data_IF_790418730538
#
_entry.id   IF_790418730538
#
_cell.length_a   1.000
_cell.length_b   1.000
_cell.length_c   1.000
_cell.angle_alpha   90.00
_cell.angle_beta   90.00
_cell.angle_gamma   90.00
#
_symmetry.space_group_name_H-M   'P 1'
#
loop_
_entity.id
_entity.type
_entity.pdbx_description
1 polymer ?
#
# COMPACT_ATOMS: atom_id res chain seq x y z
N UNK A 1 -17.13 -11.05 -3.58
CA UNK A 1 -16.17 -10.36 -2.16
C UNK A 1 -15.67 -9.23 -3.32
N UNK A 2 -15.23 -8.17 -2.28
CA UNK A 2 -14.48 -7.06 -2.91
C UNK A 2 -13.00 -7.00 -2.12
N UNK A 3 -11.70 -6.72 -2.49
CA UNK A 3 -10.25 -7.37 -2.41
C UNK A 3 -9.77 -6.11 -2.66
N UNK A 4 -8.47 -5.45 -1.57
CA UNK A 4 -7.76 -4.98 -1.97
C UNK A 4 -6.67 -4.72 -1.04
N UNK A 5 -5.30 -4.64 -1.85
CA UNK A 5 -3.59 -4.32 -1.26
C UNK A 5 -3.19 -3.25 -1.49
N UNK A 6 -2.90 -3.10 0.22
CA UNK A 6 -2.78 -1.72 0.54
C UNK A 6 -1.08 -1.68 0.69
N UNK A 7 -0.29 -1.18 0.07
CA UNK A 7 0.92 -0.73 0.58
C UNK A 7 2.04 0.03 -0.13
N UNK A 8 2.98 0.78 0.02
CA UNK A 8 3.56 1.27 -0.49
C UNK A 8 4.25 0.64 -2.05
N UNK A 9 4.79 1.99 -3.09
CA UNK A 9 5.71 1.24 -4.23
C UNK A 9 6.82 0.49 -3.40
N UNK A 10 7.34 -0.12 -4.01
CA UNK A 10 8.73 -1.05 -3.66
C UNK A 10 7.97 -2.08 -2.72
N UNK A 11 7.33 -2.13 -1.73
CA UNK A 11 6.59 -2.75 -0.73
C UNK A 11 6.86 -4.20 -1.42
N UNK A 12 6.32 -4.71 -2.35
CA UNK A 12 6.59 -5.40 -2.95
C UNK A 12 5.07 -6.74 -3.21
N UNK A 13 3.70 -5.56 -3.33
CA UNK A 13 2.41 -5.29 -3.41
C UNK A 13 2.79 -6.27 -4.78
N UNK A 14 3.16 -6.01 -5.94
CA UNK A 14 3.47 -6.75 -6.90
C UNK A 14 3.18 -8.50 -6.59
N UNK A 15 3.72 -8.96 -5.80
CA UNK A 15 3.83 -10.41 -5.42
C UNK A 15 1.83 -11.21 -5.21
N UNK A 16 1.74 -9.91 -4.04
CA UNK A 16 0.02 -10.34 -3.93
C UNK A 16 -0.65 -9.55 -4.74
N UNK A 17 -0.89 -9.07 -5.88
CA UNK A 17 -1.36 -8.95 -6.77
C UNK A 17 -1.32 -10.15 -8.21
N UNK A 18 -0.39 -10.61 -8.37
CA UNK A 18 -0.25 -11.33 -9.35
C UNK A 18 -0.61 -12.82 -8.81
N UNK A 19 -0.24 -13.24 -7.18
CA UNK A 19 -1.40 -13.96 -6.52
C UNK A 19 -2.62 -13.86 -6.65
N UNK A 20 -3.30 -12.98 -6.36
CA UNK A 20 -4.64 -12.75 -6.32
C UNK A 20 -5.28 -13.18 -8.08
N UNK A 21 -4.91 -12.67 -9.08
CA UNK A 21 -4.90 -12.85 -10.56
C UNK A 21 -4.80 -14.20 -10.77
N UNK A 22 -3.42 -14.63 -10.29
CA UNK A 22 -3.97 -16.27 -10.51
C UNK A 22 -4.97 -17.31 -9.53
N UNK A 23 -5.22 -16.31 -8.67
CA UNK A 23 -6.37 -17.74 -7.93
C UNK A 23 -7.57 -17.11 -8.11
N UNK A 24 -7.55 -16.97 -9.22
CA UNK A 24 -9.32 -16.26 -10.40
C UNK A 24 -9.62 -15.06 -9.88
N UNK A 25 -9.08 -13.92 -9.08
CA UNK A 25 -9.71 -12.95 -8.86
C UNK A 25 -9.73 -11.58 -9.40
N UNK A 26 -10.47 -11.27 -10.19
CA UNK A 26 -10.62 -10.08 -11.09
C UNK A 26 -10.24 -8.69 -10.64
N UNK A 27 -8.87 -8.75 -11.05
CA UNK A 27 -8.08 -7.47 -10.72
C UNK A 27 -8.46 -6.07 -11.32
N UNK A 28 -9.50 -5.72 -12.17
CA UNK A 28 -9.63 -4.98 -13.13
C UNK A 28 -9.77 -5.11 -14.32
N UNK A 29 -10.11 -4.00 -15.12
CA UNK A 29 -10.51 -4.72 -17.09
C UNK A 29 -9.02 -4.51 -17.42
N UNK A 30 -8.18 -3.82 -16.95
CA UNK A 30 -6.25 -3.52 -17.64
C UNK A 30 -5.28 -2.73 -16.44
N UNK A 31 -4.50 -3.93 -16.63
CA UNK A 31 -3.42 -3.64 -15.20
C UNK A 31 -1.90 -4.10 -16.44
N UNK A 32 -1.41 -2.85 -15.27
CA UNK A 32 0.10 -2.85 -15.72
C UNK A 32 1.18 -4.23 -15.26
N UNK A 33 2.63 -4.27 -15.65
CA UNK A 33 3.29 -5.33 -15.72
C UNK A 33 3.49 -5.45 -13.61
N UNK A 34 3.26 -4.40 -13.15
CA UNK A 34 2.70 -4.65 -11.52
C UNK A 34 1.80 -5.48 -11.26
N UNK A 35 0.93 -4.97 -12.00
CA UNK A 35 -0.46 -5.61 -11.33
C UNK A 35 -0.94 -4.54 -10.63
N UNK A 36 -0.75 -3.28 -10.94
CA UNK A 36 -1.43 -1.91 -10.86
C UNK A 36 -2.80 -2.09 -11.83
N UNK A 37 -3.91 -1.26 -11.09
CA UNK A 37 -5.21 -1.55 -11.87
C UNK A 37 -4.72 0.09 -12.82
N UNK A 38 -4.82 0.68 -14.20
CA UNK A 38 -4.76 1.53 -15.02
C UNK A 38 -5.70 1.61 -15.70
N UNK A 39 -5.81 2.98 -16.30
CA UNK A 39 -5.56 4.05 -15.97
C UNK A 39 -5.51 4.32 -14.60
N UNK A 40 -4.63 5.17 -14.03
CA UNK A 40 -4.40 5.20 -12.45
C UNK A 40 -4.85 7.04 -12.06
N UNK A 41 -4.96 7.89 -13.52
CA UNK A 41 -4.87 9.64 -13.01
C UNK A 41 -6.11 9.39 -12.21
N UNK A 42 -7.32 8.95 -12.16
CA UNK A 42 -8.11 9.50 -11.37
C UNK A 42 -7.77 9.12 -9.81
N UNK A 43 -6.95 8.48 -9.72
CA UNK A 43 -6.67 7.99 -8.04
C UNK A 43 -5.86 8.55 -7.88
N UNK A 44 -5.05 9.47 -8.36
CA UNK A 44 -4.38 10.70 -8.47
C UNK A 44 -4.80 11.82 -7.92
N UNK A 45 -5.54 12.13 -8.91
CA UNK A 45 -6.07 13.32 -8.44
C UNK A 45 -7.15 13.30 -6.87
N UNK A 46 -7.51 11.55 -6.70
CA UNK A 46 -8.30 11.72 -5.26
C UNK A 46 -7.21 11.58 -4.43
N UNK A 47 -6.05 11.50 -4.60
CA UNK A 47 -4.96 11.62 -3.74
C UNK A 47 -4.45 13.10 -3.32
N UNK A 48 -4.54 13.85 -4.74
CA UNK A 48 -4.40 15.49 -4.03
C UNK A 48 -5.67 15.88 -3.49
N UNK A 49 -6.99 15.76 -3.84
CA UNK A 49 -8.32 15.90 -3.12
C UNK A 49 -8.35 15.41 -1.60
N UNK A 50 -7.37 14.52 -1.16
CA UNK A 50 -7.22 13.72 -0.19
C UNK A 50 -6.45 14.64 0.88
N UNK A 51 -4.96 14.94 -0.11
CA UNK A 51 -4.40 15.94 0.97
C UNK A 51 -4.64 17.16 1.29
N UNK A 52 -5.58 18.34 0.72
CA UNK A 52 -6.24 18.86 1.04
C UNK A 52 -7.05 19.05 2.56
N UNK A 53 -6.69 18.01 2.79
CA UNK A 53 -7.58 17.28 4.59
C UNK A 53 -6.29 17.10 5.25
N UNK A 54 -5.10 17.24 5.36
CA UNK A 54 -4.11 16.66 6.04
C UNK A 54 -3.04 17.92 6.08
N UNK A 55 -2.94 18.17 7.10
CA UNK A 55 -1.98 19.45 8.05
C UNK A 55 -0.54 19.10 8.23
N UNK A 56 0.75 19.25 7.39
CA UNK A 56 1.54 19.44 7.86
C UNK A 56 2.06 19.99 9.73
N UNK A 57 2.34 19.15 10.52
CA UNK A 57 2.78 20.30 11.77
C UNK A 57 4.65 20.41 11.62
N UNK A 58 4.98 20.52 10.52
CA UNK A 58 6.90 20.38 11.00
C UNK A 58 7.23 18.76 11.52
N UNK A 59 8.43 18.41 10.90
CA UNK A 59 9.17 17.67 10.60
C UNK A 59 8.77 16.01 10.08
N UNK A 60 7.98 15.08 10.87
CA UNK A 60 7.29 13.78 10.16
C UNK A 60 6.56 13.75 11.05
N UNK A 61 5.59 14.83 11.41
CA UNK A 61 4.37 15.05 11.85
C UNK A 61 3.21 15.78 10.88
N UNK A 62 1.97 15.16 10.60
CA UNK A 62 0.93 14.98 9.88
C UNK A 62 -0.55 15.22 10.75
N UNK A 63 -1.49 16.16 10.58
CA UNK A 63 -2.38 15.84 11.23
C UNK A 63 -3.44 15.04 10.12
N UNK A 64 -4.23 13.87 10.78
CA UNK A 64 -5.26 13.34 9.89
C UNK A 64 -6.46 13.36 10.54
N UNK A 65 -6.61 14.40 11.52
CA UNK A 65 -8.23 14.26 12.33
C UNK A 65 -9.12 14.53 11.42
N UNK A 66 -9.29 15.81 10.36
CA UNK A 66 -10.13 15.57 9.48
C UNK A 66 -10.31 14.81 8.37
N UNK A 67 -9.62 13.60 7.86
CA UNK A 67 -9.74 12.75 7.05
C UNK A 67 -10.34 11.60 7.99
N UNK A 68 -9.99 11.16 9.37
CA UNK A 68 -10.52 10.30 10.03
C UNK A 68 -12.26 10.67 10.64
N UNK A 69 -12.56 11.74 10.60
CA UNK A 69 -13.66 11.86 11.30
C UNK A 69 -14.80 12.90 10.37
N UNK A 70 -14.68 13.76 9.87
CA UNK A 70 -15.05 14.43 8.54
C UNK A 70 -15.79 13.74 7.50
N UNK A 71 -16.44 14.74 6.62
CA UNK A 71 -16.86 14.34 5.48
C UNK A 71 -16.15 13.25 4.23
N UNK A 72 -16.49 12.37 4.12
CA UNK A 72 -15.50 12.34 2.51
C UNK A 72 -15.85 13.06 1.24
N UNK A 73 -15.14 13.84 0.60
CA UNK A 73 -15.30 15.02 -0.25
C UNK A 73 -15.94 14.47 -1.49
N UNK A 74 -16.97 14.75 -1.77
CA UNK A 74 -17.79 14.10 -2.92
C UNK A 74 -16.98 14.15 -4.06
N UNK A 75 -16.22 15.10 -4.77
CA UNK A 75 -14.88 15.21 -5.77
C UNK A 75 -14.14 13.83 -5.96
N UNK A 76 -13.64 13.72 -4.31
CA UNK A 76 -13.10 12.21 -4.05
C UNK A 76 -14.06 11.08 -4.29
N UNK A 77 -15.06 11.06 -3.72
CA UNK A 77 -15.58 9.94 -3.99
C UNK A 77 -16.13 9.48 -5.97
N UNK A 78 -16.56 10.43 -6.20
CA UNK A 78 -16.28 10.10 -7.61
C UNK A 78 -15.28 9.91 -8.22
N UNK A 79 -14.42 10.33 -7.97
CA UNK A 79 -13.09 9.90 -8.53
C UNK A 79 -12.27 8.47 -8.43
N UNK A 80 -12.77 8.22 -7.59
CA UNK A 80 -12.33 6.63 -7.04
C UNK A 80 -13.18 5.71 -7.32
N UNK A 81 -14.58 6.18 -7.46
CA UNK A 81 -15.78 5.03 -7.97
C UNK A 81 -15.20 5.31 -9.62
N UNK A 82 -15.05 6.38 -10.39
CA UNK A 82 -14.61 6.62 -12.09
C UNK A 82 -13.38 5.59 -12.01
N UNK A 83 -12.25 5.81 -11.22
CA UNK A 83 -11.00 4.39 -10.98
C UNK A 83 -11.70 3.34 -11.14
N UNK A 84 -12.00 2.92 -10.31
CA UNK A 84 -12.71 1.43 -9.56
C UNK A 84 -13.99 1.17 -10.80
N UNK A 85 -14.74 1.77 -11.48
CA UNK A 85 -15.72 1.23 -12.08
C UNK A 85 -15.93 -0.14 -12.67
N UNK A 86 -14.53 -0.43 -13.46
CA UNK A 86 -13.92 -1.44 -13.66
C UNK A 86 -14.14 -2.79 -12.84
N UNK A 87 -13.87 -2.50 -11.73
CA UNK A 87 -14.09 -3.30 -10.33
C UNK A 87 -15.58 -3.49 -10.30
N UNK A 88 -15.99 -2.12 -9.63
CA UNK A 88 -16.98 -2.43 -9.05
C UNK A 88 -18.55 -2.55 -10.02
N UNK A 89 -18.40 -2.76 -10.94
CA UNK A 89 -19.10 -3.12 -12.49
C UNK A 89 -19.00 -4.83 -12.99
N UNK A 90 -18.08 -4.92 -12.20
CA UNK A 90 -18.08 -6.56 -12.66
C UNK A 90 -18.87 -7.94 -12.05
N UNK A 91 -19.19 -8.59 -12.73
CA UNK A 91 -20.27 -9.43 -11.66
C UNK A 91 -19.20 -10.86 -11.36
N UNK A 92 -18.28 -10.66 -11.58
CA UNK A 92 -17.07 -11.96 -10.72
C UNK A 92 -16.94 -12.01 -9.49
N UNK A 93 -17.57 -13.13 -8.83
CA UNK A 93 -17.22 -14.05 -7.76
C UNK A 93 -16.62 -12.89 -6.49
N UNK A 94 -15.27 -13.15 -7.29
CA UNK A 94 -14.20 -12.23 -6.71
C UNK A 94 -13.81 -11.17 -7.10
N UNK A 95 -13.70 -9.88 -6.81
CA UNK A 95 -13.30 -9.01 -7.68
C UNK A 95 -12.10 -8.06 -6.55
N UNK A 96 -11.19 -7.32 -7.29
CA UNK A 96 -10.11 -6.38 -6.37
C UNK A 96 -9.28 -5.40 -7.20
N UNK A 97 -8.30 -4.89 -6.31
CA UNK A 97 -7.82 -3.98 -7.49
C UNK A 97 -6.49 -3.69 -6.23
N UNK A 98 -5.70 -3.26 -7.20
CA UNK A 98 -4.07 -2.83 -6.09
C UNK A 98 -4.12 -1.59 -6.96
N UNK A 99 -2.87 -0.43 -6.42
CA UNK A 99 -2.48 0.46 -6.86
C UNK A 99 -1.90 0.87 -5.09
N UNK A 100 -0.61 1.61 -5.14
CA UNK A 100 0.32 1.72 -4.50
C UNK A 100 -0.22 2.62 -3.67
N UNK A 101 -0.55 3.75 -4.43
CA UNK A 101 -0.99 5.25 -4.05
C UNK A 101 -2.57 5.31 -3.31
N UNK A 102 -3.58 4.15 -3.73
CA UNK A 102 -4.49 3.70 -2.68
C UNK A 102 -3.92 3.98 -0.89
N UNK A 103 -2.99 3.46 -0.74
CA UNK A 103 -2.34 4.00 0.54
C UNK A 103 -2.39 5.20 1.28
N UNK A 104 -2.21 6.13 -0.05
CA UNK A 104 -2.03 7.63 0.70
C UNK A 104 -3.20 8.09 1.07
N UNK A 105 -4.75 7.80 0.82
CA UNK A 105 -5.79 8.12 0.88
C UNK A 105 -6.95 6.84 1.48
N UNK A 106 -5.83 5.98 2.22
CA UNK A 106 -6.53 4.70 2.88
C UNK A 106 -8.01 5.42 3.66
N UNK A 107 -7.82 6.26 5.00
CA UNK A 107 -8.91 6.54 6.05
C UNK A 107 -10.08 6.81 4.94
N UNK A 108 -10.33 7.16 3.83
CA UNK A 108 -11.48 7.14 3.10
C UNK A 108 -11.54 6.16 2.56
N UNK A 109 -10.80 5.55 2.01
CA UNK A 109 -11.36 3.96 1.29
C UNK A 109 -12.15 3.08 2.37
N UNK A 110 -11.04 2.78 2.84
CA UNK A 110 -11.93 1.57 4.31
C UNK A 110 -13.31 2.34 4.03
N UNK A 111 -13.33 3.86 4.46
CA UNK A 111 -14.41 4.27 4.57
C UNK A 111 -15.92 4.04 4.10
N UNK A 112 -15.08 4.25 2.92
CA UNK A 112 -15.94 4.03 1.29
C UNK A 112 -16.37 2.30 0.91
N UNK A 113 -15.98 1.43 1.32
CA UNK A 113 -15.53 -0.06 1.19
C UNK A 113 -14.89 -0.65 2.39
N UNK A 114 -15.95 -0.75 3.97
CA UNK A 114 -16.34 -1.04 4.62
C UNK A 114 -16.28 -2.69 5.14
N UNK A 115 -16.58 -3.03 4.17
CA UNK A 115 -16.93 -5.10 4.19
C UNK A 115 -16.26 -5.59 3.09
N UNK A 116 -14.89 -4.30 2.45
CA UNK A 116 -14.07 -4.99 2.01
C UNK A 116 -12.65 -5.64 2.22
N UNK A 117 -12.27 -6.69 1.93
CA UNK A 117 -10.81 -7.54 2.44
C UNK A 117 -9.72 -6.91 2.08
N UNK A 118 -9.03 -6.03 2.95
CA UNK A 118 -7.64 -5.43 2.95
C UNK A 118 -6.85 -6.42 3.40
N UNK A 119 -5.82 -6.52 2.41
CA UNK A 119 -4.56 -7.15 2.94
C UNK A 119 -3.96 -5.64 3.04
N UNK A 120 -3.25 -5.59 4.04
CA UNK A 120 -1.95 -4.97 4.37
C UNK A 120 -0.60 -5.30 4.23
N UNK A 121 0.26 -4.56 3.30
CA UNK A 121 1.47 -5.28 2.84
C UNK A 121 2.67 -4.28 3.14
N UNK A 122 3.40 -4.93 4.31
CA UNK A 122 4.39 -4.20 4.70
C UNK A 122 5.65 -4.79 3.98
N UNK A 123 6.56 -4.08 4.56
CA UNK A 123 8.11 -4.17 3.69
C UNK A 123 9.19 -3.69 4.50
N UNK A 124 10.44 -4.21 5.08
CA UNK A 124 11.61 -3.35 5.58
C UNK A 124 11.55 -2.23 5.05
N UNK A 125 11.42 -0.81 5.58
CA UNK A 125 11.74 0.24 4.79
C UNK A 125 13.10 0.10 4.50
N UNK A 126 14.11 -0.33 5.05
CA UNK A 126 15.27 -0.03 4.24
C UNK A 126 15.41 -0.66 2.97
N UNK A 127 14.60 -1.52 2.61
CA UNK A 127 14.38 -2.57 1.11
C UNK A 127 13.44 -1.72 0.30
N UNK A 128 12.90 -0.85 0.74
CA UNK A 128 11.26 -0.15 0.24
C UNK A 128 12.32 1.03 -0.18
N UNK A 129 13.29 2.23 0.41
CA UNK A 129 13.51 2.99 -0.12
C UNK A 129 14.76 2.77 -1.31
N UNK A 130 15.30 1.93 -1.54
CA UNK A 130 16.01 1.88 -2.17
C UNK A 130 15.93 1.86 -3.73
N UNK A 131 14.80 1.82 -4.51
CA UNK A 131 14.59 2.44 -5.63
C UNK A 131 13.66 3.18 -6.16
N UNK A 132 13.11 3.93 -7.35
CA UNK A 132 12.56 4.62 -7.22
C UNK A 132 11.20 4.29 -7.99
N UNK A 133 10.13 5.52 -6.97
CA UNK A 133 8.84 4.96 -7.60
C UNK A 133 8.32 6.77 -7.66
N UNK A 134 6.57 6.33 -7.95
CA UNK A 134 5.75 7.47 -8.31
C UNK A 134 5.70 7.81 -6.65
N UNK A 135 5.41 7.40 -5.81
CA UNK A 135 4.85 7.31 -4.42
C UNK A 135 6.34 7.99 -3.65
N UNK A 136 7.55 8.06 -4.22
CA UNK A 136 8.58 8.73 -3.08
C UNK A 136 8.72 10.46 -3.12
N UNK A 137 7.83 11.27 -3.63
CA UNK A 137 7.43 12.45 -3.37
C UNK A 137 6.27 12.97 -3.35
N UNK A 138 5.89 13.13 -2.14
CA UNK A 138 4.38 13.44 -1.05
C UNK A 138 4.12 14.19 -2.26
N UNK A 139 4.58 15.59 -2.36
CA UNK A 139 4.33 17.02 -3.05
C UNK A 139 3.66 16.43 -4.68
N UNK A 140 3.63 15.70 -5.16
CA UNK A 140 3.59 14.95 -6.24
C UNK A 140 1.48 14.35 -6.41
N UNK A 141 1.45 14.22 -5.13
CA UNK A 141 0.15 13.97 -4.40
C UNK A 141 -0.55 14.89 -3.74
N UNK A 142 0.26 15.92 -4.01
CA UNK A 142 -0.64 17.43 -2.84
C UNK A 142 -0.07 17.48 -1.68
N UNK A 143 0.86 16.31 -1.26
CA UNK A 143 0.79 15.96 0.48
C UNK A 143 1.88 16.73 0.59
N UNK A 144 1.79 17.99 2.13
CA UNK A 144 2.71 19.13 2.46
C UNK A 144 3.79 18.28 3.42
N UNK A 145 5.23 18.69 3.37
CA UNK A 145 6.13 17.84 4.24
C UNK A 145 7.33 18.89 4.02
N UNK A 146 8.25 19.19 4.47
CA UNK A 146 9.92 19.41 4.50
C UNK A 146 10.41 19.00 3.01
N UNK A 147 10.83 19.40 2.19
CA UNK A 147 11.15 19.27 1.31
C UNK A 147 13.08 18.77 1.43
N UNK A 148 13.09 17.75 0.82
CA UNK A 148 14.75 18.08 0.64
C UNK A 148 15.11 17.20 -0.81
N UNK A 149 16.60 17.86 -0.87
CA UNK A 149 17.06 17.34 -1.88
C UNK A 149 17.83 15.75 -1.75
N UNK A 150 17.97 15.25 -1.12
CA UNK A 150 18.71 13.78 -0.33
C UNK A 150 17.31 12.97 -0.65
N UNK A 151 17.73 12.12 -1.89
CA UNK A 151 16.38 11.27 -2.64
C UNK A 151 16.49 10.23 -1.24
N UNK A 152 17.31 9.50 -0.87
CA UNK A 152 17.16 8.86 0.25
C UNK A 152 16.05 8.97 1.78
N UNK A 153 16.49 10.26 1.96
CA UNK A 153 15.65 10.83 2.93
C UNK A 153 14.29 11.26 2.69
N UNK A 154 13.72 12.14 0.88
CA UNK A 154 13.27 11.84 0.30
C UNK A 154 11.88 10.81 0.43
N UNK A 155 12.42 9.87 -0.06
CA UNK A 155 11.69 8.37 0.24
C UNK A 155 11.37 7.65 1.44
N UNK A 156 12.02 7.85 2.73
CA UNK A 156 12.43 7.56 3.71
C UNK A 156 11.31 8.35 4.38
N UNK A 157 10.63 9.73 4.14
CA UNK A 157 9.86 10.38 4.77
C UNK A 157 8.55 9.84 4.05
N UNK A 158 8.65 10.14 2.82
CA UNK A 158 7.21 9.13 1.88
C UNK A 158 6.78 8.13 2.86
N UNK A 159 7.64 6.87 3.06
CA UNK A 159 7.69 5.79 3.66
C UNK A 159 6.72 6.47 5.17
N UNK A 160 7.75 6.71 5.70
CA UNK A 160 7.36 7.39 7.08
C UNK A 160 5.62 7.70 6.96
N UNK A 161 5.22 8.82 6.05
CA UNK A 161 3.72 9.47 5.74
C UNK A 161 2.87 8.30 5.90
N UNK A 162 3.30 7.30 4.57
CA UNK A 162 2.47 5.97 4.17
C UNK A 162 2.89 4.83 5.77
N UNK A 163 3.53 4.92 6.32
CA UNK A 163 3.18 3.96 7.53
C UNK A 163 2.35 4.84 8.72
N UNK A 164 2.03 5.94 9.12
CA UNK A 164 1.85 6.94 9.89
C UNK A 164 0.39 6.53 9.43
N UNK A 165 -0.45 6.86 7.89
CA UNK A 165 -1.37 6.73 7.41
C UNK A 165 -2.17 5.73 7.42
N UNK A 166 -1.21 4.24 7.61
CA UNK A 166 -1.81 2.93 7.98
C UNK A 166 -1.85 2.71 9.63
N UNK A 167 -1.46 3.03 10.06
CA UNK A 167 -1.14 3.19 12.07
C UNK A 167 -2.72 3.97 12.36
N UNK A 168 -2.57 4.87 11.72
CA UNK A 168 -3.89 5.77 12.55
C UNK A 168 -5.41 5.40 11.76
N UNK A 169 -5.12 4.97 10.34
CA UNK A 169 -6.69 4.74 9.67
C UNK A 169 -7.37 3.41 10.92
N UNK A 170 -8.29 3.72 11.05
CA UNK A 170 -9.50 2.67 11.93
C UNK A 170 -9.52 0.97 11.64
N UNK A 171 -8.64 0.23 11.56
CA UNK A 171 -8.85 -1.08 11.10
C UNK A 171 -10.05 -1.60 10.51
N UNK A 172 -10.12 -1.72 9.60
CA UNK A 172 -11.54 -2.40 8.44
C UNK A 172 -11.94 -3.54 8.88
N UNK A 173 -12.96 -3.61 9.00
CA UNK A 173 -13.73 -5.19 9.24
C UNK A 173 -13.09 -6.44 9.27
N UNK A 174 -12.21 -6.42 8.18
CA UNK A 174 -11.60 -7.38 7.23
C UNK A 174 -10.25 -7.31 6.76
N UNK A 175 -9.05 -6.96 8.29
CA UNK A 175 -7.83 -7.10 7.83
C UNK A 175 -7.19 -7.90 8.27
N UNK A 176 -5.83 -8.14 7.32
CA UNK A 176 -4.83 -9.03 7.34
C UNK A 176 -3.94 -8.39 7.21
N UNK A 177 -2.63 -7.95 8.05
CA UNK A 177 -1.34 -7.87 7.84
C UNK A 177 0.06 -9.13 7.34
N UNK A 178 0.04 -8.94 6.72
CA UNK A 178 1.55 -9.27 5.67
C UNK A 178 2.68 -9.17 5.58
N UNK A 179 3.55 -9.27 6.31
CA UNK A 179 5.28 -8.93 5.76
C UNK A 179 5.39 -9.40 4.41
N UNK A 180 6.29 -8.55 3.43
CA UNK A 180 6.71 -9.03 2.10
C UNK A 180 8.01 -10.03 2.73
N UNK A 181 8.82 -9.97 3.70
CA UNK A 181 9.73 -10.82 4.12
C UNK A 181 9.37 -12.55 4.44
N UNK A 182 8.33 -12.47 4.99
CA UNK A 182 7.56 -13.56 5.64
C UNK A 182 6.75 -14.37 4.11
N UNK A 183 6.36 -13.49 3.50
CA UNK A 183 5.52 -14.02 1.78
C UNK A 183 6.84 -14.75 1.41
N UNK A 184 8.11 -14.25 1.11
CA UNK A 184 8.60 -14.81 0.58
C UNK A 184 9.78 -15.80 1.23
N UNK A 185 9.95 -16.05 2.41
CA UNK A 185 10.93 -16.94 3.56
C UNK A 185 10.48 -17.92 3.50
N UNK A 186 8.66 -17.89 3.54
CA UNK A 186 7.71 -18.64 4.56
C UNK A 186 6.78 -18.68 3.75
N UNK A 187 6.56 -19.04 2.75
CA UNK A 187 5.54 -18.60 1.62
C UNK A 187 4.28 -19.57 1.69
N UNK A 188 4.33 -20.37 2.39
CA UNK A 188 3.14 -21.82 2.38
C UNK A 188 2.62 -21.43 3.76
N UNK A 189 3.36 -20.94 4.73
CA UNK A 189 2.47 -20.34 5.98
C UNK A 189 2.22 -19.07 5.96
N UNK A 190 2.60 -18.76 5.33
CA UNK A 190 1.72 -17.18 4.68
C UNK A 190 0.04 -17.24 3.57
N UNK A 191 0.58 -17.89 2.54
CA UNK A 191 -0.72 -18.32 1.89
C UNK A 191 -1.40 -19.21 2.93
N UNK A 192 -1.24 -20.37 4.12
CA UNK A 192 -2.44 -20.51 4.48
C UNK A 192 -2.94 -19.71 5.41
N UNK A 193 -2.25 -18.49 5.68
CA UNK A 193 -3.16 -17.47 6.42
C UNK A 193 -3.94 -16.76 5.83
N UNK A 194 -3.74 -16.44 4.35
CA UNK A 194 -4.11 -15.67 3.50
C UNK A 194 -5.67 -16.06 3.01
N UNK A 195 -5.68 -17.90 3.17
CA UNK A 195 -6.68 -18.67 2.62
C UNK A 195 -7.57 -18.42 3.57
N UNK A 196 -7.16 -18.76 4.74
CA UNK A 196 -8.03 -18.97 5.97
C UNK A 196 -8.59 -17.31 6.23
N UNK A 197 -8.07 -16.16 5.77
CA UNK A 197 -8.62 -15.03 5.84
C UNK A 197 -9.60 -15.02 5.10
N UNK A 198 -9.15 -15.30 2.96
CA UNK A 198 -10.31 -15.26 2.18
C UNK A 198 -11.18 -15.75 2.18
N UNK A 199 -11.06 -17.06 2.20
CA UNK A 199 -12.37 -18.42 2.51
C UNK A 199 -11.85 -19.28 1.23
N UNK A 200 -10.73 -18.96 0.20
CA UNK A 200 -10.35 -19.42 -1.10
C UNK A 200 -9.21 -20.02 -1.23
N UNK A 201 -8.49 -20.76 -2.16
CA UNK A 201 -7.18 -21.54 -2.15
C UNK A 201 -6.57 -20.68 -3.31
N UNK A 202 -5.15 -20.15 -2.79
CA UNK A 202 -4.75 -19.04 -3.58
C UNK A 202 -3.61 -20.01 -4.29
N UNK A 203 -3.48 -19.48 -5.38
CA UNK A 203 -2.31 -19.53 -6.12
C UNK A 203 -1.10 -19.65 -6.10
N UNK A 204 0.19 -20.51 -5.77
CA UNK A 204 1.42 -20.22 -5.45
C UNK A 204 2.33 -19.78 -6.85
N UNK A 205 3.29 -18.36 -6.34
CA UNK A 205 3.73 -17.73 -7.73
C UNK A 205 5.12 -17.90 -7.12
N UNK A 206 6.15 -17.90 -8.13
CA UNK A 206 7.55 -17.89 -7.80
C UNK A 206 8.13 -16.75 -7.07
N UNK A 207 8.81 -16.82 -5.97
CA UNK A 207 9.54 -15.78 -5.01
C UNK A 207 10.61 -15.83 -5.06
N UNK A 208 11.40 -14.76 -4.70
CA UNK A 208 12.79 -14.54 -4.77
C UNK A 208 13.52 -14.20 -3.55
N UNK A 209 13.68 -14.86 -2.69
CA UNK A 209 14.71 -15.06 -1.46
C UNK A 209 15.62 -13.51 -1.70
N UNK A 210 16.31 -13.40 -2.49
CA UNK A 210 17.30 -12.89 -2.52
C UNK A 210 16.83 -11.30 -2.81
N UNK A 211 15.34 -11.07 -3.07
CA UNK A 211 14.96 -9.19 -2.69
C UNK A 211 14.86 -9.00 -1.28
N UNK A 212 14.96 -10.25 -0.11
CA UNK A 212 14.75 -9.78 0.83
C UNK A 212 16.10 -9.26 1.63
N UNK A 213 15.97 -8.27 2.15
CA UNK A 213 17.77 -7.66 2.74
C UNK A 213 18.56 -7.12 1.70
N UNK A 214 18.28 -6.53 0.69
CA UNK A 214 19.04 -6.30 -0.25
C UNK A 214 20.28 -4.60 0.14
N UNK A 215 19.04 -4.06 1.05
CA UNK A 215 20.02 -3.21 1.85
C UNK A 215 20.97 -3.65 2.48
N UNK A 216 21.33 -4.52 2.62
CA UNK A 216 22.78 -4.80 3.57
C UNK A 216 24.17 -4.80 2.48
N UNK A 217 23.52 -4.93 1.00
CA UNK A 217 24.67 -4.73 -0.17
C UNK A 217 24.17 -3.61 -0.56
N UNK A 218 23.97 -2.58 -0.57
CA UNK A 218 23.75 -1.12 -0.94
C UNK A 218 24.42 -0.32 -0.34
N UNK A 219 25.40 0.37 -1.11
CA UNK A 219 26.40 1.49 -0.64
C UNK A 219 25.39 2.68 0.03
N UNK A 220 24.85 2.95 -0.70
CA UNK A 220 23.71 4.24 0.11
C UNK A 220 23.28 3.86 1.48
N UNK A 221 23.10 5.64 2.00
CA UNK A 221 22.15 5.36 3.07
C UNK A 221 21.05 4.94 2.96
N UNK A 222 20.53 3.75 3.81
CA UNK A 222 19.50 2.62 3.81
C UNK A 222 18.69 2.60 5.24
N UNK A 223 19.07 3.23 6.24
CA UNK A 223 18.72 3.12 7.34
C UNK A 223 18.66 4.78 8.04
N UNK A 224 17.36 5.13 8.64
CA UNK A 224 16.76 6.30 8.92
C UNK A 224 16.40 6.49 10.54
N UNK A 225 16.55 7.30 11.75
CA UNK A 225 16.45 7.24 12.79
C UNK A 225 15.02 6.86 13.18
N UNK A 226 14.27 7.50 12.43
CA UNK A 226 12.84 7.48 12.32
C UNK A 226 12.18 6.20 12.07
N UNK A 227 12.80 5.40 11.46
CA UNK A 227 12.06 4.09 11.43
C UNK A 227 11.70 3.28 12.20
N UNK A 228 10.53 2.83 12.71
CA UNK A 228 9.93 2.11 14.08
C UNK A 228 11.03 0.60 13.48
N UNK A 229 11.51 0.84 14.93
CA UNK A 229 12.16 -0.96 14.94
C UNK A 229 11.63 -2.07 14.56
N UNK A 230 10.39 -2.42 14.92
CA UNK A 230 9.74 -2.99 14.82
C UNK A 230 9.34 -3.39 13.36
N UNK A 231 9.13 -2.21 12.47
CA UNK A 231 9.32 -2.24 10.91
C UNK A 231 10.53 -3.14 10.02
N UNK A 232 11.64 -3.02 11.20
CA UNK A 232 12.94 -3.69 10.43
C UNK A 232 12.63 -5.33 10.55
N UNK A 233 12.85 -5.77 9.66
CA UNK A 233 13.43 -7.42 9.32
C UNK A 233 14.88 -7.56 9.95
N UNK A 234 14.47 -8.14 11.29
CA UNK A 234 15.82 -8.64 12.25
C UNK A 234 15.80 -10.47 11.26
N UNK A 235 16.51 -10.87 10.87
CA UNK A 235 16.88 -12.72 10.60
C UNK A 235 17.50 -12.95 11.94
N UNK A 236 15.99 -13.26 12.67
CA UNK A 236 16.57 -14.11 14.26
C UNK A 236 15.70 -14.08 15.33
N UNK A 237 14.84 -13.22 15.60
CA UNK A 237 13.71 -13.12 16.51
C UNK A 237 12.44 -13.39 16.24
N UNK A 238 12.24 -15.15 15.95
CA UNK A 238 11.18 -15.67 16.18
C UNK A 238 10.82 -16.13 17.50
#
# INVERSE_FOLDING_TARGET
MLITVIGRGHGGTRAMSHTLSASGVYMGAQLNESGDLIPPEDMYEACRVFAHYVEHRGGLNWDFSRVLTGPIDPEFVRLVESFLASVLQSNAPRRGWKLPETTLVLPWIVRMFPDAYFIYWTRDPRDSILAPHLTDDLSDFGVPYERTDDVRLRRAVSWRYQYEIMRITPPPRHRIDVRFEDFVLDQEATLKRLEAFLGFELARIPVRPESVGRWRSDPGPYDFPFFPRHCLYCNGER
#
